data_IF_064165342944
#
_entry.id   IF_064165342944
#
_cell.length_a   1.000
_cell.length_b   1.000
_cell.length_c   1.000
_cell.angle_alpha   90.00
_cell.angle_beta   90.00
_cell.angle_gamma   90.00
#
_symmetry.space_group_name_H-M   'P 1'
#
loop_
_entity.id
_entity.type
_entity.pdbx_description
1 polymer ?
#
# COMPACT_ATOMS: atom_id res chain seq x y z
N UNK A 1 -32.10 -9.44 -7.80
CA UNK A 1 -32.41 -8.14 -7.33
C UNK A 1 -32.52 -8.27 -5.71
N UNK A 2 -32.16 -6.74 -5.41
CA UNK A 2 -31.81 -6.80 -3.68
C UNK A 2 -33.60 -6.95 -3.31
N UNK A 3 -33.94 -7.90 -2.26
CA UNK A 3 -35.43 -7.49 -1.53
C UNK A 3 -35.70 -6.44 -0.79
N UNK A 4 -36.76 -5.84 -0.44
CA UNK A 4 -37.37 -5.13 0.24
C UNK A 4 -36.87 -5.23 1.55
N UNK A 5 -36.85 -6.11 2.09
CA UNK A 5 -36.13 -6.84 3.45
C UNK A 5 -34.26 -6.84 3.44
N UNK A 6 -33.85 -6.62 2.60
CA UNK A 6 -32.50 -6.38 2.08
C UNK A 6 -32.01 -4.93 2.04
N UNK A 7 -33.23 -4.10 1.96
CA UNK A 7 -32.70 -2.70 1.81
C UNK A 7 -33.19 -2.22 2.97
N UNK A 8 -34.13 -2.33 3.87
CA UNK A 8 -34.61 -2.51 5.09
C UNK A 8 -33.20 -2.65 6.12
N UNK A 9 -32.39 -3.52 6.16
CA UNK A 9 -31.19 -4.10 6.78
C UNK A 9 -29.84 -3.32 6.46
N UNK A 10 -30.17 -2.10 5.61
CA UNK A 10 -28.56 -0.99 4.96
C UNK A 10 -29.24 -0.18 5.76
N UNK A 11 -30.16 0.44 6.07
CA UNK A 11 -30.57 1.74 6.19
C UNK A 11 -29.83 2.13 8.03
N UNK A 12 -29.40 1.73 8.32
CA UNK A 12 -29.06 1.74 9.89
C UNK A 12 -27.53 0.99 9.56
N UNK A 13 -26.86 1.06 8.81
CA UNK A 13 -25.17 0.73 8.62
C UNK A 13 -24.27 1.82 8.12
N UNK A 14 -25.39 3.41 8.22
CA UNK A 14 -24.69 4.56 7.75
C UNK A 14 -23.69 5.26 8.73
N UNK A 15 -23.65 5.03 9.73
CA UNK A 15 -23.35 6.10 11.14
C UNK A 15 -22.34 5.58 11.69
N UNK A 16 -21.76 4.18 11.81
CA UNK A 16 -20.49 4.26 12.72
C UNK A 16 -19.60 3.09 11.75
N UNK A 17 -19.22 3.86 10.70
CA UNK A 17 -17.62 2.26 10.51
C UNK A 17 -16.71 2.67 11.23
N UNK A 18 -16.68 1.56 12.19
CA UNK A 18 -15.82 1.90 13.55
C UNK A 18 -14.16 1.89 13.08
N UNK A 19 -14.06 1.46 11.86
CA UNK A 19 -12.55 1.86 11.45
C UNK A 19 -12.68 3.13 10.35
N UNK A 20 -13.70 4.26 10.61
CA UNK A 20 -13.44 5.20 9.71
C UNK A 20 -12.27 6.32 10.44
N UNK A 21 -11.90 6.28 10.96
CA UNK A 21 -10.63 7.35 11.33
C UNK A 21 -9.60 7.34 10.79
N UNK A 22 -9.71 8.59 10.18
CA UNK A 22 -8.43 9.23 9.83
C UNK A 22 -6.79 9.50 10.18
N UNK A 23 -6.28 9.22 9.99
CA UNK A 23 -4.83 9.93 10.82
C UNK A 23 -4.56 11.45 10.03
N UNK A 24 -3.89 12.60 10.58
CA UNK A 24 -3.39 13.53 9.96
C UNK A 24 -2.65 13.38 8.75
N UNK A 25 -2.68 13.19 7.94
CA UNK A 25 -1.54 12.73 6.50
C UNK A 25 -0.37 14.28 6.89
N UNK A 26 0.85 13.30 6.97
CA UNK A 26 2.07 14.12 7.12
C UNK A 26 3.15 13.75 6.87
N UNK A 27 2.94 13.22 4.98
CA UNK A 27 4.11 12.14 4.45
C UNK A 27 5.45 12.92 4.15
N UNK A 28 6.30 12.41 4.42
CA UNK A 28 7.97 13.17 3.93
C UNK A 28 7.61 13.26 2.39
N UNK A 29 7.17 12.45 1.46
CA UNK A 29 6.79 12.67 0.11
C UNK A 29 5.23 12.34 -0.17
N UNK A 30 5.36 13.26 -1.26
CA UNK A 30 3.76 13.23 -1.92
C UNK A 30 3.98 13.21 -3.62
N UNK A 31 3.54 12.15 -4.02
CA UNK A 31 4.05 12.20 -6.01
C UNK A 31 2.73 13.54 -6.41
N UNK A 32 2.71 13.95 -6.75
CA UNK A 32 2.02 14.79 -7.64
C UNK A 32 0.95 14.02 -8.11
N UNK A 33 -0.78 14.48 -8.26
CA UNK A 33 -2.02 13.73 -8.75
C UNK A 33 -1.87 13.22 -9.98
N UNK A 34 -2.39 12.34 -10.70
CA UNK A 34 -2.53 12.08 -11.74
C UNK A 34 -1.53 10.84 -12.84
N UNK A 35 -2.26 10.11 -13.69
CA UNK A 35 -1.09 8.98 -13.85
C UNK A 35 -0.45 8.97 -14.84
N UNK A 36 0.60 9.17 -15.13
CA UNK A 36 1.29 9.67 -16.51
C UNK A 36 3.25 9.78 -15.84
N UNK A 37 3.72 9.88 -17.84
CA UNK A 37 5.17 9.38 -17.00
C UNK A 37 6.54 9.98 -16.32
N UNK A 38 5.94 11.47 -16.26
CA UNK A 38 6.43 12.46 -15.47
C UNK A 38 6.14 11.53 -13.42
N UNK A 39 5.05 10.97 -13.49
CA UNK A 39 4.75 10.24 -11.54
C UNK A 39 5.09 9.42 -11.49
N UNK A 40 5.63 8.46 -12.92
CA UNK A 40 6.42 7.60 -12.51
C UNK A 40 7.95 7.59 -12.34
N UNK A 41 8.75 8.58 -13.43
CA UNK A 41 10.14 8.75 -12.94
C UNK A 41 10.12 9.36 -11.47
N UNK A 42 9.44 10.09 -11.03
CA UNK A 42 9.52 10.74 -9.93
C UNK A 42 9.40 9.71 -8.68
N UNK A 43 8.09 8.14 -9.13
CA UNK A 43 8.25 7.21 -8.23
C UNK A 43 9.79 6.71 -8.28
N UNK A 44 10.08 6.18 -9.52
CA UNK A 44 11.53 5.56 -9.28
C UNK A 44 12.68 6.34 -9.12
N UNK A 45 12.67 7.34 -9.32
CA UNK A 45 13.63 8.28 -8.26
C UNK A 45 13.29 8.19 -6.80
N UNK A 46 12.53 8.75 -6.38
CA UNK A 46 12.17 7.68 -5.12
C UNK A 46 12.92 6.71 -4.07
N UNK A 47 11.96 5.50 -4.91
CA UNK A 47 12.57 4.10 -4.85
C UNK A 47 13.78 3.69 -5.13
N UNK A 48 14.98 4.63 -6.24
CA UNK A 48 16.16 4.34 -6.02
C UNK A 48 16.05 3.05 -7.10
N UNK A 49 15.34 2.94 -7.78
CA UNK A 49 15.21 1.72 -8.74
C UNK A 49 15.73 1.64 -9.98
N UNK A 50 16.11 -0.05 -10.40
CA UNK A 50 16.90 0.12 -11.37
C UNK A 50 16.55 0.79 -12.81
N UNK A 51 16.94 0.89 -13.58
CA UNK A 51 16.36 1.48 -14.75
C UNK A 51 15.30 0.57 -15.53
N UNK A 52 15.72 -0.93 -15.66
CA UNK A 52 14.64 -1.62 -16.11
C UNK A 52 13.23 -1.90 -15.81
N UNK A 53 13.39 -1.47 -14.22
CA UNK A 53 12.01 -1.70 -13.75
C UNK A 53 11.48 -0.11 -14.30
N UNK A 54 12.09 0.86 -13.76
CA UNK A 54 11.23 2.31 -14.43
C UNK A 54 10.90 2.41 -15.92
N UNK A 55 11.99 1.31 -16.94
CA UNK A 55 11.48 1.60 -18.14
C UNK A 55 10.15 0.35 -17.94
N UNK A 56 10.14 -0.67 -17.86
CA UNK A 56 8.66 -1.66 -17.51
C UNK A 56 7.57 -0.95 -17.17
N UNK A 57 7.68 -0.12 -15.95
CA UNK A 57 6.25 0.91 -15.43
C UNK A 57 5.71 1.76 -16.56
N UNK A 58 6.87 2.46 -17.12
CA UNK A 58 6.28 3.25 -18.91
C UNK A 58 5.50 2.20 -19.30
N UNK A 59 6.17 1.04 -19.94
CA UNK A 59 5.21 0.25 -21.01
C UNK A 59 3.83 -0.31 -20.20
N UNK A 60 3.73 -0.79 -19.11
CA UNK A 60 2.63 -0.64 -18.33
C UNK A 60 1.74 0.01 -18.17
N UNK A 61 2.21 1.63 -18.51
CA UNK A 61 1.40 2.83 -18.41
C UNK A 61 1.20 3.42 -19.59
N UNK A 62 1.72 2.74 -20.64
CA UNK A 62 1.75 2.58 -22.09
C UNK A 62 0.22 1.77 -22.65
N UNK A 63 0.52 0.61 -22.03
CA UNK A 63 -0.77 -0.53 -22.44
C UNK A 63 -1.89 0.09 -21.80
N UNK A 64 -1.78 0.39 -20.24
CA UNK A 64 -3.32 0.55 -19.45
C UNK A 64 -3.68 2.13 -20.18
N UNK A 65 -3.26 2.95 -20.84
CA UNK A 65 -3.53 4.01 -21.91
C UNK A 65 -4.18 3.64 -23.10
N UNK A 66 -3.77 2.37 -23.30
CA UNK A 66 -4.12 2.02 -25.10
C UNK A 66 -5.20 1.20 -24.34
N UNK A 67 -5.66 0.70 -23.46
CA UNK A 67 -6.67 -0.33 -23.41
C UNK A 67 -8.01 0.59 -22.88
N UNK A 68 -9.15 0.25 -23.56
CA UNK A 68 -10.57 0.91 -22.77
C UNK A 68 -10.77 0.07 -21.20
N UNK A 69 -11.63 1.00 -20.67
CA UNK A 69 -11.97 0.58 -19.24
C UNK A 69 -12.91 -0.56 -19.15
N UNK A 70 -12.85 -1.54 -18.66
CA UNK A 70 -13.49 -2.79 -18.65
C UNK A 70 -14.79 -2.31 -18.45
N UNK A 71 -16.16 -3.07 -19.19
CA UNK A 71 -17.19 -2.50 -19.01
C UNK A 71 -17.96 -3.86 -18.38
N UNK A 72 -17.20 -5.11 -17.80
CA UNK A 72 -17.41 -5.59 -16.89
C UNK A 72 -17.39 -5.60 -15.51
N UNK A 73 -17.93 -5.84 -14.53
CA UNK A 73 -18.01 -5.78 -13.05
C UNK A 73 -18.67 -4.75 -12.50
N UNK A 74 -18.00 -3.92 -11.30
CA UNK A 74 -18.11 -2.85 -10.98
C UNK A 74 -18.32 -1.54 -11.98
N UNK A 75 -19.20 -0.80 -11.73
CA UNK A 75 -19.04 1.05 -12.33
C UNK A 75 -17.79 1.89 -12.14
N UNK A 76 -17.51 1.59 -13.18
CA UNK A 76 -15.84 2.28 -13.20
C UNK A 76 -15.83 3.86 -13.45
N UNK A 77 -16.93 4.38 -14.27
CA UNK A 77 -17.37 5.95 -14.77
C UNK A 77 -16.73 7.05 -14.08
N UNK A 78 -16.73 6.38 -12.87
CA UNK A 78 -16.85 7.58 -11.61
C UNK A 78 -15.37 7.42 -11.42
N UNK A 79 -14.29 7.16 -11.93
CA UNK A 79 -13.14 7.09 -11.22
C UNK A 79 -12.45 8.12 -12.42
N UNK A 80 -11.81 8.74 -11.63
CA UNK A 80 -10.85 9.77 -12.35
C UNK A 80 -9.16 9.72 -11.88
N UNK A 81 -8.52 9.28 -12.92
CA UNK A 81 -7.05 9.00 -12.57
C UNK A 81 -6.49 9.63 -12.43
N UNK A 82 -6.71 11.12 -12.85
CA UNK A 82 -5.63 12.32 -12.80
C UNK A 82 -5.92 12.84 -11.18
N UNK A 83 -6.95 12.81 -10.60
CA UNK A 83 -7.19 13.19 -9.48
C UNK A 83 -6.54 12.28 -8.15
N UNK A 84 -6.18 11.10 -8.53
CA UNK A 84 -5.35 10.19 -7.49
C UNK A 84 -4.28 10.70 -7.14
N UNK A 85 -3.45 10.72 -6.01
CA UNK A 85 -2.15 10.17 -5.67
C UNK A 85 -1.70 9.07 -5.14
N UNK A 86 -1.03 8.47 -6.43
CA UNK A 86 -0.23 6.82 -7.36
C UNK A 86 1.13 6.71 -5.43
N UNK A 87 1.48 7.75 -4.93
CA UNK A 87 2.87 7.40 -4.45
C UNK A 87 2.68 8.56 -2.84
N UNK A 88 2.45 7.83 -1.87
CA UNK A 88 2.82 8.63 -0.75
C UNK A 88 3.97 7.78 0.37
N UNK A 89 4.66 8.72 0.59
CA UNK A 89 6.55 7.89 1.64
C UNK A 89 5.63 8.81 2.88
N UNK A 90 5.39 7.86 3.87
CA UNK A 90 4.86 8.09 5.14
C UNK A 90 6.28 8.53 6.08
N UNK A 91 7.28 7.80 6.07
CA UNK A 91 8.55 8.04 7.08
C UNK A 91 9.47 7.91 6.20
N UNK A 92 10.49 8.89 6.79
CA UNK A 92 12.16 8.59 6.13
C UNK A 92 12.70 7.39 5.43
N UNK A 93 12.28 6.03 6.32
CA UNK A 93 12.60 4.84 6.43
C UNK A 93 11.60 3.39 6.97
N UNK A 94 12.17 2.28 7.05
CA UNK A 94 11.66 1.48 7.22
C UNK A 94 12.13 1.14 8.30
N UNK A 95 11.29 0.43 9.67
CA UNK A 95 12.32 0.09 11.09
C UNK A 95 12.45 -1.55 10.99
N UNK A 96 13.46 -1.77 11.34
CA UNK A 96 13.44 -3.24 10.77
C UNK A 96 13.20 -3.85 12.34
N UNK A 97 13.09 -3.07 13.53
CA UNK A 97 11.95 -3.54 14.49
C UNK A 97 11.05 -2.83 14.99
N UNK A 98 9.44 -3.55 15.57
CA UNK A 98 8.58 -2.89 16.01
C UNK A 98 9.08 -1.47 16.55
N UNK A 99 10.02 -1.78 17.32
CA UNK A 99 10.18 -0.51 17.99
C UNK A 99 10.72 0.55 17.32
N UNK A 100 11.14 0.57 16.15
CA UNK A 100 11.53 1.93 15.33
C UNK A 100 10.70 2.18 14.53
N UNK A 101 9.46 1.59 14.47
CA UNK A 101 7.75 1.87 13.78
C UNK A 101 8.02 3.24 14.46
N UNK A 102 7.36 4.26 13.76
CA UNK A 102 6.92 5.67 14.14
C UNK A 102 5.64 5.67 15.46
N UNK A 103 5.41 6.18 16.06
CA UNK A 103 4.26 6.37 17.00
C UNK A 103 3.29 6.31 16.42
N UNK A 104 2.57 7.44 15.71
CA UNK A 104 1.56 7.40 14.90
C UNK A 104 1.05 6.71 14.13
N UNK A 105 2.08 5.82 13.78
CA UNK A 105 1.53 4.09 12.95
C UNK A 105 1.17 3.11 13.70
N UNK A 106 2.35 3.23 14.74
CA UNK A 106 1.76 2.06 15.73
C UNK A 106 0.80 2.07 16.12
N UNK A 107 0.27 3.33 16.13
CA UNK A 107 -1.05 3.53 17.02
C UNK A 107 -2.34 2.98 15.99
N UNK A 108 -2.60 3.55 14.67
CA UNK A 108 -3.07 2.92 13.64
C UNK A 108 -3.04 1.52 14.14
N UNK A 109 -1.71 0.52 14.25
CA UNK A 109 -1.73 -0.29 13.70
C UNK A 109 -2.24 -1.45 15.14
N UNK A 110 -2.31 -0.76 16.44
CA UNK A 110 -2.64 -0.84 17.79
C UNK A 110 -4.43 -0.98 17.53
N UNK A 111 -4.72 -0.04 16.60
CA UNK A 111 -6.31 0.49 16.88
C UNK A 111 -6.86 -1.07 15.46
N UNK A 112 -6.11 -1.10 14.87
CA UNK A 112 -6.08 -2.35 13.94
C UNK A 112 -6.17 -4.07 14.37
N UNK A 113 -5.96 -3.73 15.53
CA UNK A 113 -5.55 -5.17 16.30
C UNK A 113 -3.86 -5.96 16.20
N UNK A 114 -2.97 -5.27 15.32
CA UNK A 114 -1.99 -5.85 14.42
C UNK A 114 -1.32 -6.35 15.41
N UNK A 115 -0.71 -5.50 17.14
CA UNK A 115 0.43 -6.08 17.46
C UNK A 115 0.35 -7.08 18.60
N UNK A 116 -1.09 -7.31 18.92
CA UNK A 116 -1.69 -9.04 19.81
C UNK A 116 -1.33 -10.16 18.96
N UNK A 117 -1.88 -9.99 17.22
CA UNK A 117 -1.48 -11.23 16.66
C UNK A 117 0.01 -11.53 15.83
N UNK A 118 0.74 -9.94 15.84
CA UNK A 118 2.14 -10.61 15.99
C UNK A 118 3.12 -11.61 17.43
N UNK A 119 2.74 -10.69 17.93
CA UNK A 119 3.12 -11.44 19.34
C UNK A 119 2.91 -12.92 19.39
N UNK A 120 1.75 -13.25 18.86
CA UNK A 120 1.14 -14.58 19.27
C UNK A 120 1.53 -15.55 17.70
N UNK A 121 1.42 -14.94 16.32
CA UNK A 121 1.46 -15.83 14.73
C UNK A 121 2.38 -15.44 13.87
N UNK A 122 3.04 -13.96 14.21
CA UNK A 122 3.59 -13.70 12.64
C UNK A 122 4.90 -13.40 13.25
N UNK A 123 5.80 -14.56 13.08
CA UNK A 123 7.07 -14.75 12.88
C UNK A 123 7.28 -14.92 11.07
N UNK A 124 7.81 -13.63 10.56
CA UNK A 124 7.41 -13.00 9.02
C UNK A 124 6.72 -12.07 8.69
N UNK A 125 6.54 -10.65 9.19
CA UNK A 125 5.28 -10.33 8.72
C UNK A 125 5.60 -8.37 8.41
N UNK A 126 5.96 -8.50 7.07
CA UNK A 126 6.05 -7.04 6.56
C UNK A 126 4.64 -6.15 6.58
N UNK A 127 4.91 -4.81 7.32
CA UNK A 127 3.41 -3.88 7.64
C UNK A 127 3.73 -3.21 5.99
N UNK A 128 2.60 -2.89 5.05
CA UNK A 128 2.89 -1.90 4.56
C UNK A 128 1.81 -0.52 5.05
N UNK A 129 2.47 0.45 5.05
CA UNK A 129 1.38 1.52 5.13
C UNK A 129 2.01 2.76 4.30
N UNK A 130 0.93 3.00 3.21
CA UNK A 130 0.53 3.66 1.86
C UNK A 130 1.41 2.79 1.04
N UNK A 131 2.60 3.28 0.40
CA UNK A 131 3.20 3.66 -0.10
C UNK A 131 4.78 2.37 -0.19
N UNK A 132 4.52 2.09 1.35
CA UNK A 132 5.90 2.16 2.12
C UNK A 132 5.94 1.09 2.91
N UNK A 133 7.04 -0.14 3.15
CA UNK A 133 7.04 -1.05 4.31
C UNK A 133 7.84 -0.52 5.39
N UNK A 134 6.77 -0.05 6.33
CA UNK A 134 7.31 0.34 7.86
C UNK A 134 7.93 -0.66 8.26
N UNK A 135 7.71 -1.74 8.16
CA UNK A 135 8.15 -3.11 9.42
C UNK A 135 8.57 -3.85 8.74
N UNK A 136 9.44 -5.03 8.43
CA UNK A 136 9.96 -6.33 7.99
C UNK A 136 10.69 -7.29 8.83
N UNK A 137 10.01 -8.11 8.95
CA UNK A 137 10.54 -9.41 10.11
C UNK A 137 10.91 -10.42 9.75
N UNK A 138 12.16 -11.22 9.43
CA UNK A 138 12.33 -12.31 8.93
C UNK A 138 12.87 -13.53 10.07
N UNK A 139 11.82 -14.36 10.15
CA UNK A 139 13.27 -15.44 11.27
C UNK A 139 14.32 -15.93 10.73
N UNK A 140 15.92 -15.80 11.62
CA UNK A 140 16.44 -16.31 10.89
C UNK A 140 16.47 -17.69 10.61
N UNK A 141 15.55 -19.37 10.82
CA UNK A 141 15.95 -20.15 10.92
C UNK A 141 15.44 -20.33 9.44
N UNK A 142 14.43 -19.44 8.86
CA UNK A 142 14.43 -19.92 7.46
C UNK A 142 15.37 -18.80 6.38
N UNK A 143 15.69 -17.67 6.75
CA UNK A 143 17.05 -17.49 6.44
C UNK A 143 18.11 -18.42 6.47
N UNK A 144 18.54 -19.10 7.29
CA UNK A 144 19.67 -20.37 7.32
C UNK A 144 18.88 -21.45 6.18
N UNK A 145 18.01 -21.76 5.50
CA UNK A 145 17.30 -22.64 4.65
C UNK A 145 17.38 -21.89 3.15
N UNK A 146 17.71 -20.99 3.10
CA UNK A 146 17.93 -19.80 2.20
C UNK A 146 16.82 -19.24 1.64
N UNK A 147 16.20 -19.24 2.75
CA UNK A 147 14.56 -18.39 2.19
C UNK A 147 15.05 -17.27 2.08
N UNK A 148 14.75 -16.16 0.97
CA UNK A 148 14.83 -15.06 0.40
C UNK A 148 13.60 -14.46 0.68
N UNK A 149 13.13 -13.69 2.06
CA UNK A 149 11.72 -12.99 2.26
C UNK A 149 12.02 -11.46 2.71
N UNK A 150 11.98 -10.57 1.75
CA UNK A 150 11.83 -9.08 1.62
C UNK A 150 10.85 -8.55 1.47
N UNK A 151 11.03 -6.86 1.74
CA UNK A 151 9.73 -6.17 0.80
C UNK A 151 10.26 -5.97 -0.70
N UNK A 152 9.23 -5.59 -1.49
CA UNK A 152 9.61 -5.49 -2.87
C UNK A 152 10.78 -4.49 -3.62
N UNK A 153 11.20 -3.29 -2.69
CA UNK A 153 12.08 -2.58 -3.09
C UNK A 153 13.36 -3.12 -2.97
N UNK A 154 13.35 -3.63 -2.05
CA UNK A 154 14.78 -4.66 -1.34
C UNK A 154 15.09 -5.86 -1.96
N UNK A 155 14.00 -6.58 -2.42
CA UNK A 155 14.17 -7.62 -3.71
C UNK A 155 14.33 -7.57 -4.65
N UNK A 156 14.50 -5.91 -5.55
CA UNK A 156 14.57 -5.46 -6.40
C UNK A 156 15.97 -5.07 -6.78
N UNK A 157 16.50 -4.60 -5.80
CA UNK A 157 17.80 -3.64 -5.64
C UNK A 157 18.94 -4.68 -5.50
N UNK A 158 19.03 -5.90 -4.72
CA UNK A 158 19.58 -7.03 -3.93
C UNK A 158 19.75 -8.33 -4.82
N UNK A 159 18.44 -8.48 -5.58
CA UNK A 159 18.48 -9.74 -6.37
C UNK A 159 17.98 -9.42 -8.05
#
# INVERSE_FOLDING_TARGET
>A
MATQADREQLTGVKDDYQYGFHDAEKPVFKSKRGLNHAVIDEISDQKNEPDWMREFRHQALDIFLSKPMPTWGADLSGIDFDEIFYYLRPSEGSGRSWDDVPEDIKNTFERLGIPEAERKFLAGVGAQYDSEVVYHSLRQEWEKLGVIFLDMDSGLREH
#
